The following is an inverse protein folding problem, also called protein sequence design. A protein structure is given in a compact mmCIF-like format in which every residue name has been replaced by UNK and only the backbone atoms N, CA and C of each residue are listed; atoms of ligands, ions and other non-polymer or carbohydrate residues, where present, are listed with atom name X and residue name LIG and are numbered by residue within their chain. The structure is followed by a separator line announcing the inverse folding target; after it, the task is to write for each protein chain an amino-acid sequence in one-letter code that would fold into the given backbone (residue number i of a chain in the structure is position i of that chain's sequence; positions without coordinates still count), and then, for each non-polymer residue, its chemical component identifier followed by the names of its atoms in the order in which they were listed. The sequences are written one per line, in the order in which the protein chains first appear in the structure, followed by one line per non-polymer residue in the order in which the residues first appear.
data_IF_621452673437
#
_entry.id   IF_621452673437
#
_cell.length_a   1.000
_cell.length_b   1.000
_cell.length_c   1.000
_cell.angle_alpha   90.00
_cell.angle_beta   90.00
_cell.angle_gamma   90.00
#
_symmetry.space_group_name_H-M   'P 1'
#
loop_
_entity.id
_entity.type
_entity.pdbx_description
1 polymer ?
#
# COMPACT_ATOMS: atom_id res chain seq x y z
N UNK A 1 -5.88 18.46 -7.39
CA UNK A 1 -7.17 18.22 -8.56
C UNK A 1 -8.17 17.23 -8.95
N UNK A 2 -7.33 15.86 -9.07
CA UNK A 2 -8.30 15.15 -9.30
C UNK A 2 -10.22 15.16 -8.31
N UNK A 3 -9.45 15.16 -7.04
CA UNK A 3 -10.34 15.55 -5.97
C UNK A 3 -11.74 16.67 -6.20
N UNK A 4 -11.07 18.00 -6.78
CA UNK A 4 -12.07 18.97 -7.31
C UNK A 4 -12.93 18.61 -8.37
N UNK A 5 -12.63 17.71 -9.35
CA UNK A 5 -13.43 16.99 -9.91
C UNK A 5 -14.10 15.77 -9.75
N UNK A 6 -14.14 15.54 -8.90
CA UNK A 6 -14.58 13.70 -8.47
C UNK A 6 -15.80 14.52 -7.38
N UNK A 7 -15.57 15.54 -6.48
CA UNK A 7 -16.77 16.21 -5.89
C UNK A 7 -17.60 16.82 -6.36
N UNK A 8 -17.45 17.49 -7.68
CA UNK A 8 -18.47 17.96 -8.54
C UNK A 8 -19.20 16.43 -9.46
N UNK A 9 -19.08 15.15 -9.49
CA UNK A 9 -20.01 14.05 -9.81
C UNK A 9 -20.82 14.05 -9.26
N UNK A 10 -22.31 13.66 -10.08
CA UNK A 10 -23.65 13.21 -9.07
C UNK A 10 -22.98 11.69 -8.63
N UNK A 11 -23.39 11.62 -7.46
CA UNK A 11 -23.56 10.34 -6.28
C UNK A 11 -24.44 9.53 -6.44
N UNK A 12 -23.58 8.30 -7.16
CA UNK A 12 -24.72 7.07 -7.17
C UNK A 12 -24.78 6.22 -6.03
N UNK A 13 -26.09 6.34 -5.76
CA UNK A 13 -26.06 5.68 -4.14
C UNK A 13 -26.43 3.81 -4.16
N UNK A 14 -26.16 3.60 -3.57
CA UNK A 14 -26.21 1.60 -3.79
C UNK A 14 -25.53 1.35 -2.98
N UNK A 15 -26.67 0.95 -1.43
CA UNK A 15 -26.64 -0.20 -0.06
C UNK A 15 -25.13 -0.80 -0.58
N UNK A 16 -24.67 -1.47 -1.05
CA UNK A 16 -24.01 -2.44 -1.73
C UNK A 16 -22.96 -1.94 -1.84
N UNK A 17 -22.29 -0.46 -1.90
CA UNK A 17 -20.88 0.05 -2.09
C UNK A 17 -20.74 0.11 -0.09
N UNK A 18 -19.91 -0.53 0.15
CA UNK A 18 -19.51 -0.24 1.74
C UNK A 18 -18.21 0.80 1.72
N UNK A 19 -17.54 0.75 0.38
CA UNK A 19 -16.40 1.98 0.36
C UNK A 19 -16.06 2.48 -1.22
N UNK A 20 -16.14 3.45 -1.16
CA UNK A 20 -16.48 4.22 -2.96
C UNK A 20 -15.76 5.14 -3.17
N UNK A 21 -15.40 5.64 -4.02
CA UNK A 21 -15.11 6.88 -4.61
C UNK A 21 -14.99 8.12 -3.27
N UNK A 22 -15.82 8.29 -2.64
CA UNK A 22 -16.04 9.29 -1.82
C UNK A 22 -15.39 9.32 -0.96
N UNK A 23 -14.99 8.32 -0.16
CA UNK A 23 -13.76 8.16 0.60
C UNK A 23 -12.69 7.81 0.16
N UNK A 24 -11.31 8.52 0.19
CA UNK A 24 -9.89 8.42 -0.27
C UNK A 24 -9.46 6.87 0.65
N UNK A 25 -10.33 5.61 0.21
CA UNK A 25 -9.33 4.68 0.84
C UNK A 25 -8.56 3.53 -0.67
N UNK A 26 -7.88 2.65 0.43
CA UNK A 26 -7.06 1.37 -0.98
C UNK A 26 -7.66 1.13 -2.29
N UNK A 27 -8.99 0.67 -1.94
CA UNK A 27 -9.93 0.06 -2.85
C UNK A 27 -11.15 0.04 -2.38
N UNK A 28 -11.98 0.31 -4.14
CA UNK A 28 -13.64 -0.23 -4.27
C UNK A 28 -13.89 -1.39 -3.06
N UNK A 29 -14.99 -1.38 -2.28
CA UNK A 29 -15.39 -2.24 -1.74
C UNK A 29 -17.05 -2.63 -1.61
N UNK A 30 -17.74 -4.03 -2.39
CA UNK A 30 -18.83 -4.03 -3.20
C UNK A 30 -19.27 -5.30 -2.18
N UNK A 31 -20.64 -5.30 -1.59
CA UNK A 31 -21.21 -6.50 -0.93
C UNK A 31 -22.04 -7.26 -2.32
N UNK A 32 -21.63 -8.65 -2.63
CA UNK A 32 -22.18 -9.29 -3.12
C UNK A 32 -23.25 -10.26 -2.93
N UNK A 33 -22.93 -10.70 -1.43
CA UNK A 33 -23.46 -11.61 -0.40
C UNK A 33 -23.63 -11.56 0.89
N UNK A 34 -24.58 -11.56 1.82
CA UNK A 34 -24.58 -11.55 3.17
C UNK A 34 -22.55 -11.48 3.65
N UNK A 35 -22.13 -12.61 3.21
CA UNK A 35 -20.76 -12.54 3.84
C UNK A 35 -19.82 -12.86 2.98
N UNK A 36 -20.28 -12.06 1.72
CA UNK A 36 -18.70 -11.98 0.88
C UNK A 36 -19.12 -10.49 0.17
N UNK A 37 -17.82 -9.67 0.54
CA UNK A 37 -17.45 -8.57 -0.68
C UNK A 37 -16.23 -8.66 -1.50
N UNK A 38 -16.59 -8.17 -2.55
CA UNK A 38 -15.58 -8.10 -3.39
C UNK A 38 -14.65 -6.65 -3.05
N UNK A 39 -13.10 -6.25 -3.34
CA UNK A 39 -12.58 -5.82 -3.20
C UNK A 39 -11.88 -5.41 -4.33
N UNK A 40 -12.02 -4.45 -4.94
CA UNK A 40 -11.70 -4.07 -6.50
C UNK A 40 -10.62 -2.80 -6.79
N UNK A 41 -9.71 -3.21 -7.55
CA UNK A 41 -8.69 -1.69 -7.29
C UNK A 41 -7.57 -1.95 -8.84
N UNK A 42 -7.67 -0.71 -9.34
CA UNK A 42 -6.54 -0.53 -10.78
C UNK A 42 -5.49 0.21 -10.44
N UNK A 43 -4.52 -0.39 -10.87
CA UNK A 43 -3.04 0.29 -10.80
C UNK A 43 -2.03 -0.05 -12.11
N UNK A 44 -1.61 1.06 -12.48
CA UNK A 44 -0.37 0.73 -13.70
C UNK A 44 -0.11 1.89 -13.87
N UNK A 45 1.67 1.96 -14.12
CA UNK A 45 2.16 3.05 -14.03
C UNK A 45 3.56 2.74 -15.01
N UNK A 46 4.67 3.91 -15.94
CA UNK A 46 5.31 4.06 -16.21
C UNK A 46 6.86 3.20 -15.76
N UNK A 47 7.59 2.72 -16.08
CA UNK A 47 8.65 1.87 -15.60
C UNK A 47 9.54 2.43 -14.76
N UNK A 48 9.70 2.10 -13.66
CA UNK A 48 10.59 2.24 -12.26
C UNK A 48 12.33 1.98 -12.05
N UNK A 49 11.83 0.71 -12.90
CA UNK A 49 13.59 0.24 -13.24
C UNK A 49 13.60 0.07 -14.68
N UNK A 50 15.31 -0.41 -15.21
CA UNK A 50 15.55 -0.64 -16.18
C UNK A 50 15.12 -1.99 -17.06
N UNK A 51 15.02 -2.88 -15.71
CA UNK A 51 14.87 -4.67 -16.23
C UNK A 51 13.09 -4.81 -16.34
N UNK A 52 13.21 -5.38 -17.48
CA UNK A 52 11.61 -5.57 -17.64
C UNK A 52 10.57 -6.61 -16.82
N UNK A 53 11.29 -7.56 -16.72
CA UNK A 53 10.83 -8.17 -15.65
C UNK A 53 10.55 -8.11 -14.62
N UNK A 54 11.88 -7.27 -13.76
CA UNK A 54 11.19 -7.38 -12.79
C UNK A 54 9.97 -5.52 -12.91
N UNK A 55 10.08 -4.87 -13.44
CA UNK A 55 9.20 -3.79 -13.59
C UNK A 55 7.78 -4.66 -13.92
N UNK A 56 7.79 -5.58 -14.16
CA UNK A 56 6.40 -6.67 -14.36
C UNK A 56 6.27 -6.70 -13.09
N UNK A 57 6.90 -7.52 -11.85
CA UNK A 57 7.24 -7.88 -10.83
C UNK A 57 6.62 -6.83 -9.89
N UNK A 58 7.17 -5.53 -10.04
CA UNK A 58 7.34 -4.42 -9.40
C UNK A 58 5.37 -3.97 -9.40
N UNK A 59 5.03 -3.97 -10.80
CA UNK A 59 3.41 -3.43 -11.11
C UNK A 59 2.75 -4.50 -10.50
N UNK A 60 2.97 -6.06 -10.77
CA UNK A 60 2.13 -6.97 -10.09
C UNK A 60 1.74 -7.02 -8.61
N UNK A 61 2.80 -6.49 -7.92
CA UNK A 61 3.60 -5.82 -6.52
C UNK A 61 2.38 -4.79 -5.93
N UNK A 62 2.51 -3.48 -6.47
CA UNK A 62 1.84 -2.84 -6.29
C UNK A 62 0.64 -2.74 -6.53
N UNK A 63 0.11 -3.36 -7.79
CA UNK A 63 -1.86 -3.17 -7.80
C UNK A 63 -2.32 -4.17 -6.84
N UNK A 64 -1.37 -5.65 -6.41
CA UNK A 64 -1.99 -6.70 -5.08
C UNK A 64 -2.15 -5.52 -3.88
N UNK A 65 -0.92 -4.82 -3.68
CA UNK A 65 -1.00 -3.83 -2.33
C UNK A 65 -2.31 -3.29 -1.22
N UNK A 66 -2.97 -2.88 -2.32
CA UNK A 66 -4.76 -2.58 -2.19
C UNK A 66 -5.47 -3.25 -1.47
N UNK A 67 -5.47 -4.26 -2.24
CA UNK A 67 -6.28 -5.90 -1.89
C UNK A 67 -5.71 -6.10 -0.33
N UNK A 68 -4.67 -6.25 -0.34
CA UNK A 68 -3.93 -6.59 1.05
C UNK A 68 -3.98 -5.57 2.45
N UNK A 69 -4.57 -4.27 1.66
CA UNK A 69 -4.46 -3.00 2.71
C UNK A 69 -5.99 -3.19 3.34
N UNK A 70 -6.69 -3.74 2.48
CA UNK A 70 -8.04 -3.52 2.39
C UNK A 70 -8.91 -5.32 3.16
N UNK A 71 -7.16 -5.81 4.33
CA UNK A 71 -7.64 -7.08 4.91
C UNK A 71 -8.50 -8.17 3.89
N UNK A 72 -8.15 -7.93 2.86
CA UNK A 72 -8.65 -9.03 1.22
C UNK A 72 -7.80 -9.95 0.99
N UNK A 73 -8.07 -10.61 0.58
CA UNK A 73 -7.43 -12.09 -0.40
C UNK A 73 -7.58 -11.66 -2.27
N UNK A 74 -6.55 -11.68 -2.61
CA UNK A 74 -6.46 -11.71 -3.92
C UNK A 74 -6.94 -12.69 -4.59
N UNK A 75 -7.94 -12.77 -5.80
CA UNK A 75 -8.66 -13.60 -6.65
C UNK A 75 -8.17 -14.23 -7.63
N UNK A 76 -8.48 -12.89 -8.62
CA UNK A 76 -8.20 -12.62 -9.96
C UNK A 76 -7.71 -11.39 -10.40
N UNK A 77 -7.36 -11.35 -11.75
CA UNK A 77 -6.94 -9.77 -11.91
C UNK A 77 -7.22 -9.64 -13.45
N UNK A 78 -7.01 -8.83 -14.26
CA UNK A 78 -6.74 -8.41 -15.47
C UNK A 78 -5.74 -7.53 -15.75
N UNK A 79 -4.58 -8.04 -16.93
CA UNK A 79 -3.76 -7.36 -17.15
C UNK A 79 -4.01 -5.47 -18.02
N UNK A 80 -3.49 -5.02 -17.58
CA UNK A 80 -3.58 -3.45 -18.36
C UNK A 80 -1.78 -3.20 -18.89
N UNK A 81 -2.17 -3.44 -20.44
CA UNK A 81 -0.90 -2.61 -20.84
C UNK A 81 -1.23 -1.87 -22.14
N UNK A 82 -0.13 -0.53 -21.94
CA UNK A 82 0.01 -0.33 -22.95
C UNK A 82 1.91 0.03 -23.29
N UNK A 83 1.99 -0.39 -25.04
CA UNK A 83 2.78 -0.97 -25.24
C UNK A 83 3.35 -0.08 -26.33
N UNK A 84 4.19 0.86 -27.10
CA UNK A 84 4.97 1.04 -28.41
C UNK A 84 4.69 0.06 -29.87
N UNK A 85 4.03 0.61 -30.83
CA UNK A 85 3.77 -0.26 -32.02
C UNK A 85 5.21 -0.70 -32.34
N UNK A 86 6.49 0.43 -32.23
CA UNK A 86 7.63 -0.14 -32.30
C UNK A 86 8.83 -0.77 -31.79
N UNK A 87 7.88 -1.33 -29.96
CA UNK A 87 8.44 -1.87 -29.32
C UNK A 87 8.89 -3.66 -29.31
N UNK A 88 9.97 -3.96 -28.84
CA UNK A 88 10.69 -5.05 -29.09
C UNK A 88 10.11 -5.83 -28.52
N UNK A 89 9.22 -7.19 -28.55
CA UNK A 89 8.07 -7.72 -28.15
C UNK A 89 8.46 -8.97 -27.02
N UNK A 90 9.76 -9.32 -27.17
CA UNK A 90 10.77 -9.88 -26.11
C UNK A 90 10.73 -9.11 -24.29
N UNK A 91 10.59 -7.96 -24.51
CA UNK A 91 10.87 -6.43 -23.53
C UNK A 91 8.89 -6.47 -23.56
N UNK A 92 8.11 -7.08 -23.90
CA UNK A 92 6.89 -7.09 -23.70
C UNK A 92 6.21 -8.44 -22.87
N UNK A 93 6.93 -9.50 -23.41
CA UNK A 93 7.05 -11.01 -23.01
C UNK A 93 7.49 -10.96 -21.47
N UNK A 94 8.90 -9.79 -21.16
CA UNK A 94 9.62 -10.51 -20.03
C UNK A 94 9.03 -9.37 -19.11
N UNK A 95 8.23 -8.18 -19.20
CA UNK A 95 7.08 -7.45 -18.61
C UNK A 95 5.99 -8.56 -17.99
N UNK A 96 5.33 -9.05 -18.73
CA UNK A 96 3.99 -9.54 -18.65
C UNK A 96 4.71 -11.39 -17.49
N UNK A 97 5.68 -11.71 -17.96
CA UNK A 97 6.30 -12.79 -16.90
C UNK A 97 6.30 -12.58 -15.72
N UNK A 98 7.12 -11.83 -15.71
CA UNK A 98 7.39 -10.62 -14.08
C UNK A 98 6.65 -10.38 -13.65
N UNK A 99 5.15 -9.92 -14.10
CA UNK A 99 4.14 -9.70 -13.51
C UNK A 99 3.11 -10.94 -13.12
N UNK A 100 2.91 -12.22 -14.11
CA UNK A 100 2.63 -13.40 -13.51
C UNK A 100 3.32 -13.69 -12.44
N UNK A 101 4.56 -13.87 -12.03
CA UNK A 101 5.03 -14.61 -11.36
C UNK A 101 4.73 -14.38 -9.92
N UNK A 102 4.47 -12.63 -10.23
CA UNK A 102 4.41 -12.10 -8.87
C UNK A 102 2.63 -12.33 -8.07
N UNK A 103 1.47 -12.58 -9.19
CA UNK A 103 0.09 -12.78 -9.47
C UNK A 103 0.08 -14.50 -8.64
N UNK A 104 1.05 -15.58 -9.58
CA UNK A 104 1.03 -16.70 -8.92
C UNK A 104 1.46 -16.79 -7.39
N UNK A 105 2.39 -16.32 -6.79
CA UNK A 105 2.97 -15.98 -5.10
C UNK A 105 1.49 -15.41 -4.75
N UNK A 106 1.38 -14.01 -5.48
CA UNK A 106 0.05 -14.28 -4.41
C UNK A 106 -1.77 -15.13 -4.27
N UNK A 107 -1.51 -16.19 -5.43
CA UNK A 107 -2.26 -16.96 -5.37
C UNK A 107 -3.54 -16.14 -6.42
N UNK A 108 -3.43 -15.14 -6.84
CA UNK A 108 -3.94 -14.59 -8.06
C UNK A 108 -4.12 -14.45 -9.58
N UNK A 109 -5.21 -15.56 -9.73
CA UNK A 109 -5.42 -15.65 -11.20
C UNK A 109 -5.39 -14.88 -12.44
N UNK A 110 -4.43 -14.67 -13.19
CA UNK A 110 -4.77 -13.68 -14.32
C UNK A 110 -6.09 -14.56 -15.51
N UNK A 111 -6.75 -13.63 -15.63
CA UNK A 111 -7.95 -13.86 -16.46
C UNK A 111 -8.32 -13.67 -17.43
N UNK A 112 -7.45 -12.83 -17.78
CA UNK A 112 -7.56 -12.09 -19.00
C UNK A 112 -6.75 -10.45 -18.64
N UNK A 113 -7.16 -9.54 -20.28
CA UNK A 113 -6.68 -8.26 -19.58
C UNK A 113 -6.95 -7.53 -20.88
N UNK A 114 -6.09 -6.21 -21.34
CA UNK A 114 -6.84 -5.36 -22.16
C UNK A 114 -5.41 -4.66 -22.71
N UNK A 115 -4.58 -4.69 -24.09
CA UNK A 115 -3.70 -3.75 -24.18
C UNK A 115 -4.07 -2.68 -25.50
N UNK A 116 -3.40 -1.52 -25.36
CA UNK A 116 -3.45 -0.66 -26.16
C UNK A 116 -2.29 -0.02 -26.80
N UNK A 117 -2.04 0.87 -28.21
CA UNK A 117 -0.73 0.92 -28.55
C UNK A 117 -0.87 2.78 -28.12
N UNK A 118 0.36 2.66 -27.18
CA UNK A 118 0.83 4.27 -26.61
C UNK A 118 2.09 4.43 -27.11
N UNK A 119 2.68 5.70 -26.53
CA UNK A 119 4.25 5.91 -27.08
C UNK A 119 4.92 5.52 -25.83
N UNK A 120 4.30 5.48 -24.72
CA UNK A 120 5.20 4.96 -23.26
C UNK A 120 4.74 3.89 -22.84
N UNK A 121 5.39 2.77 -22.55
CA UNK A 121 5.10 1.60 -21.98
C UNK A 121 4.38 2.21 -20.35
N UNK A 122 3.54 1.25 -20.35
CA UNK A 122 2.91 1.58 -18.75
C UNK A 122 2.11 -0.10 -18.41
N UNK A 123 2.54 -0.39 -17.50
CA UNK A 123 1.74 -1.81 -17.17
C UNK A 123 1.05 -1.65 -15.73
N UNK A 124 0.14 -2.73 -15.76
CA UNK A 124 -0.72 -3.14 -14.09
C UNK A 124 -1.24 -4.17 -14.36
N UNK A 125 -2.44 -3.96 -13.31
CA UNK A 125 -3.44 -4.90 -12.95
C UNK A 125 -5.05 -4.23 -12.50
N UNK A 126 -6.05 -4.34 -12.58
CA UNK A 126 -7.19 -4.53 -12.18
C UNK A 126 -7.06 -5.83 -11.23
N UNK A 127 -7.14 -5.73 -10.04
CA UNK A 127 -7.03 -6.70 -9.13
C UNK A 127 -8.47 -6.79 -8.35
N UNK A 128 -9.39 -8.10 -8.25
CA UNK A 128 -9.93 -8.34 -7.81
C UNK A 128 -9.64 -9.34 -6.34
N UNK A 129 -10.17 -8.92 -5.53
CA UNK A 129 -10.02 -9.99 -3.86
C UNK A 129 -11.32 -9.75 -3.19
N UNK A 130 -11.35 -10.85 -2.53
CA UNK A 130 -12.63 -11.25 -1.71
C UNK A 130 -12.45 -11.09 -0.28
N UNK A 131 -13.03 -10.48 1.10
CA UNK A 131 -12.82 -10.77 2.47
C UNK A 131 -14.56 -10.78 2.67
N UNK A 132 -15.33 -11.44 4.12
CA UNK A 132 -16.13 -11.21 4.84
C UNK A 132 -16.16 -9.67 4.85
N UNK A 133 -17.64 -9.31 4.91
CA UNK A 133 -17.94 -7.73 5.32
C UNK A 133 -17.31 -6.94 6.71
N UNK A 134 -17.48 -8.04 7.59
CA UNK A 134 -17.39 -7.28 9.20
C UNK A 134 -15.71 -7.15 9.03
N UNK A 135 -14.57 -8.06 8.20
CA UNK A 135 -13.08 -8.10 8.00
C UNK A 135 -12.93 -7.44 7.26
N UNK A 136 -12.97 -6.18 6.18
CA UNK A 136 -12.58 -5.09 5.69
C UNK A 136 -12.14 -4.33 6.40
N UNK A 137 -10.71 -3.93 6.00
CA UNK A 137 -10.19 -3.20 6.75
C UNK A 137 -9.82 -1.67 6.16
N UNK A 138 -10.01 -0.80 6.45
CA UNK A 138 -9.49 0.60 5.58
C UNK A 138 -8.90 1.43 6.54
N UNK A 139 -8.53 2.41 6.20
CA UNK A 139 -7.25 3.81 6.07
C UNK A 139 -8.31 4.79 6.86
N UNK A 140 -9.61 4.86 7.89
CA UNK A 140 -10.56 4.88 8.95
C UNK A 140 -10.56 4.41 10.10
N UNK A 141 -10.91 5.08 10.72
CA UNK A 141 -11.16 4.24 12.42
C UNK A 141 -10.18 4.32 13.21
N UNK A 142 -9.03 5.16 13.21
CA UNK A 142 -7.68 4.46 14.13
C UNK A 142 -7.94 5.38 15.83
N UNK A 143 -7.64 5.19 16.58
CA UNK A 143 -8.17 5.53 18.32
C UNK A 143 -6.94 6.11 18.81
N UNK A 144 -7.47 7.14 19.56
CA UNK A 144 -6.03 7.66 20.45
C UNK A 144 -5.54 6.61 21.01
N UNK A 145 -4.63 6.63 21.29
CA UNK A 145 -3.93 5.38 21.64
C UNK A 145 -3.81 4.43 21.53
N UNK A 146 -3.49 4.14 20.12
CA UNK A 146 -3.05 3.19 19.06
C UNK A 146 -1.40 3.54 18.61
N UNK A 147 -1.10 2.48 18.66
CA UNK A 147 0.56 2.61 18.22
C UNK A 147 0.59 2.29 16.75
N UNK A 148 1.17 2.79 15.91
CA UNK A 148 1.83 3.10 14.03
C UNK A 148 3.12 1.80 13.96
N UNK A 149 2.27 0.97 13.21
CA UNK A 149 3.44 0.01 12.12
C UNK A 149 3.67 0.32 10.79
N UNK A 150 4.80 0.35 10.75
CA UNK A 150 5.29 0.40 9.32
C UNK A 150 6.17 -0.68 8.90
N UNK A 151 5.72 -1.48 7.65
CA UNK A 151 6.35 -3.08 7.51
C UNK A 151 7.82 -2.85 6.24
N UNK A 152 7.78 -1.72 5.70
CA UNK A 152 9.07 -1.42 4.74
C UNK A 152 9.44 -0.25 4.59
N UNK A 153 10.45 -0.08 4.40
CA UNK A 153 11.48 1.05 4.29
C UNK A 153 11.05 1.84 3.34
N UNK A 154 11.50 3.16 3.71
CA UNK A 154 11.06 4.18 2.58
C UNK A 154 12.22 4.55 1.38
N UNK A 155 12.05 5.54 0.33
CA UNK A 155 13.22 5.82 -0.43
C UNK A 155 12.86 5.37 -1.91
N UNK A 156 11.83 4.25 -1.91
CA UNK A 156 11.83 3.77 -3.14
C UNK A 156 11.66 4.59 -4.79
N UNK A 157 10.95 5.91 -4.20
CA UNK A 157 11.13 7.46 -5.11
C UNK A 157 12.06 8.06 -5.52
N UNK A 158 13.09 8.37 -4.62
CA UNK A 158 14.21 9.25 -4.83
C UNK A 158 15.26 8.27 -5.74
N UNK A 159 15.27 6.65 -4.68
CA UNK A 159 16.20 5.44 -5.68
C UNK A 159 16.19 5.20 -7.23
N UNK A 160 14.57 5.28 -7.48
CA UNK A 160 14.39 5.22 -8.68
C UNK A 160 14.53 6.26 -9.81
N UNK A 161 14.04 7.81 -9.25
CA UNK A 161 14.92 8.65 -9.48
C UNK A 161 16.17 8.69 -9.55
N UNK A 162 17.12 8.15 -9.02
CA UNK A 162 18.63 7.98 -9.40
C UNK A 162 18.78 7.02 -10.33
N UNK A 163 18.11 6.00 -10.38
CA UNK A 163 18.13 5.08 -11.40
C UNK A 163 17.76 5.41 -12.69
N UNK A 164 17.44 6.37 -12.91
CA UNK A 164 16.21 6.73 -14.44
C UNK A 164 17.87 7.95 -14.66
N UNK A 165 18.57 8.41 -13.51
CA UNK A 165 19.90 9.43 -13.63
C UNK A 165 21.26 8.65 -14.03
N UNK A 166 21.11 7.12 -14.21
CA UNK A 166 22.38 6.26 -13.78
C UNK A 166 23.22 6.87 -13.19
N UNK A 167 22.70 6.81 -11.45
CA UNK A 167 23.56 7.39 -10.76
C UNK A 167 23.05 6.14 -9.20
N UNK A 168 22.42 5.85 -9.28
CA UNK A 168 21.91 4.69 -8.20
C UNK A 168 23.43 3.87 -8.44
N UNK A 169 23.44 3.36 -7.10
CA UNK A 169 24.60 2.09 -6.68
C UNK A 169 24.11 1.07 -6.68
N UNK A 170 24.38 0.02 -7.15
CA UNK A 170 24.19 -1.45 -7.11
C UNK A 170 23.57 -2.26 -5.83
N UNK A 171 23.95 -1.55 -4.76
CA UNK A 171 23.44 -1.56 -3.13
C UNK A 171 22.17 -1.20 -3.36
N UNK A 172 21.88 0.07 -3.51
CA UNK A 172 20.80 0.83 -3.42
C UNK A 172 19.53 0.26 -4.34
N UNK A 173 19.81 -0.21 -5.45
CA UNK A 173 18.86 -0.90 -6.42
C UNK A 173 18.44 -2.14 -6.20
N UNK A 174 19.37 -2.89 -5.40
CA UNK A 174 19.09 -4.43 -4.94
C UNK A 174 18.16 -3.74 -3.94
N UNK A 175 18.20 -3.04 -3.07
CA UNK A 175 17.53 -2.69 -1.82
C UNK A 175 15.91 -2.51 -2.48
N UNK A 176 15.65 -1.43 -3.07
CA UNK A 176 14.77 -0.79 -3.70
C UNK A 176 13.75 -2.11 -4.20
N UNK A 177 14.50 -2.75 -5.64
CA UNK A 177 13.79 -3.84 -5.95
C UNK A 177 13.49 -4.69 -5.02
N UNK A 178 14.32 -5.35 -3.70
CA UNK A 178 13.52 -6.41 -3.27
C UNK A 178 12.66 -5.68 -2.64
N UNK A 179 12.53 -4.27 -1.96
CA UNK A 179 11.66 -3.91 -1.24
C UNK A 179 9.94 -3.58 -2.02
N UNK A 180 10.28 -3.35 -3.58
CA UNK A 180 9.13 -3.53 -4.39
C UNK A 180 9.13 -4.80 -4.78
N UNK A 181 9.43 -5.77 -4.89
CA UNK A 181 9.30 -7.09 -5.48
C UNK A 181 8.40 -7.76 -4.15
N UNK A 182 8.75 -7.52 -2.68
CA UNK A 182 7.90 -8.16 -1.43
C UNK A 182 6.80 -7.57 -1.50
N UNK A 183 6.13 -8.88 -1.93
CA UNK A 183 4.47 -8.79 -1.19
C UNK A 183 3.97 -8.10 0.07
N UNK A 184 2.74 -7.45 -0.20
CA UNK A 184 2.77 -7.09 1.57
C UNK A 184 1.46 -8.29 2.08
N UNK A 185 1.65 -9.42 1.01
CA UNK A 185 0.71 -10.81 1.46
C UNK A 185 1.00 -11.36 3.06
N UNK A 186 2.55 -11.64 3.42
CA UNK A 186 2.53 -12.26 4.57
C UNK A 186 2.69 -11.20 6.05
N UNK A 187 2.20 -10.08 5.76
CA UNK A 187 1.98 -9.14 6.78
C UNK A 187 0.47 -8.94 6.46
N UNK A 188 -0.35 -8.90 5.90
CA UNK A 188 -2.12 -8.74 5.56
C UNK A 188 -2.49 -10.27 6.45
N UNK A 189 -1.78 -11.86 6.15
CA UNK A 189 -2.05 -12.42 6.65
C UNK A 189 -1.91 -12.91 7.80
N UNK A 190 -0.77 -12.34 8.66
CA UNK A 190 -0.59 -12.19 10.31
C UNK A 190 -1.58 -11.34 10.82
N UNK A 191 -1.71 -9.86 10.36
CA UNK A 191 -2.96 -9.05 10.59
C UNK A 191 -4.37 -9.85 10.82
N UNK A 192 -4.89 -10.45 9.62
CA UNK A 192 -5.79 -10.78 9.38
C UNK A 192 -5.87 -12.26 9.99
N UNK A 193 -5.25 -13.08 10.71
CA UNK A 193 -4.84 -13.84 11.15
C UNK A 193 -5.79 -15.16 10.19
N UNK A 194 -5.45 -15.01 8.81
CA UNK A 194 -6.13 -15.99 7.51
C UNK A 194 -4.67 -17.03 7.59
N UNK A 195 -4.15 -17.58 8.07
CA UNK A 195 -3.81 -19.41 7.79
C UNK A 195 -4.15 -19.35 6.33
N UNK A 196 -3.04 -19.57 5.14
CA UNK A 196 -3.64 -20.05 3.73
C UNK A 196 -3.99 -21.41 3.78
N UNK A 197 -5.25 -21.61 3.97
CA UNK A 197 -6.03 -23.22 3.85
C UNK A 197 -6.01 -23.08 2.46
N UNK A 198 -5.24 -24.04 1.88
CA UNK A 198 -4.93 -24.09 0.51
C UNK A 198 -6.52 -24.63 0.11
N UNK A 199 -7.18 -24.69 -1.42
CA UNK A 199 -8.23 -24.72 -2.08
C UNK A 199 -9.81 -24.91 -1.14
N UNK A 200 -10.21 -23.99 -2.20
CA UNK A 200 -12.07 -23.45 -2.30
C UNK A 200 -12.51 -24.75 -2.19
N UNK A 201 -12.76 -25.83 -0.88
CA UNK A 201 -13.75 -26.51 -0.84
C UNK A 201 -14.97 -26.51 -0.09
N UNK A 202 -15.77 -25.77 -0.50
CA UNK A 202 -17.17 -25.41 -0.27
C UNK A 202 -17.60 -26.58 0.86
N UNK A 203 -17.61 -26.79 1.65
CA UNK A 203 -18.71 -27.46 2.77
C UNK A 203 -19.73 -27.03 2.95
N UNK A 204 -21.10 -27.39 2.41
CA UNK A 204 -21.79 -27.15 2.87
C UNK A 204 -22.48 -27.97 4.29
N UNK A 205 -23.03 -27.77 5.36
CA UNK A 205 -23.50 -27.86 6.34
C UNK A 205 -21.75 -28.61 7.43
N UNK A 206 -21.49 -27.37 8.49
CA UNK A 206 -21.18 -27.80 9.61
C UNK A 206 -20.68 -26.70 10.40
N UNK A 207 -21.26 -25.86 10.40
CA UNK A 207 -20.83 -24.20 11.09
C UNK A 207 -21.76 -23.74 12.41
N UNK A 208 -22.35 -24.37 12.86
CA UNK A 208 -23.47 -23.44 14.23
C UNK A 208 -22.52 -23.26 15.04
N UNK A 209 -21.40 -23.94 15.53
CA UNK A 209 -20.76 -23.81 16.59
C UNK A 209 -19.34 -22.87 16.34
N UNK A 210 -19.04 -22.51 15.44
CA UNK A 210 -18.30 -21.24 14.83
C UNK A 210 -18.44 -20.30 15.06
N UNK A 211 -19.56 -19.87 14.35
CA UNK A 211 -20.35 -18.61 14.21
C UNK A 211 -20.02 -17.58 15.53
N UNK A 212 -19.46 -18.14 16.91
CA UNK A 212 -20.14 -17.03 17.58
C UNK A 212 -18.44 -16.75 17.92
N UNK A 213 -17.71 -17.04 17.55
CA UNK A 213 -16.19 -16.59 17.71
C UNK A 213 -15.49 -15.97 16.55
N UNK A 214 -16.48 -15.79 15.69
CA UNK A 214 -15.80 -15.37 14.25
C UNK A 214 -15.44 -13.73 14.49
N UNK A 215 -16.11 -12.94 15.31
CA UNK A 215 -15.82 -11.37 15.02
C UNK A 215 -15.30 -10.53 15.31
N UNK A 216 -14.22 -10.95 15.70
CA UNK A 216 -12.73 -10.26 15.88
C UNK A 216 -11.40 -11.20 15.58
N UNK A 217 -10.98 -10.18 14.44
CA UNK A 217 -9.49 -11.15 14.48
C UNK A 217 -8.67 -11.21 15.71
N UNK A 218 -7.62 -11.72 15.98
CA UNK A 218 -6.46 -12.09 16.61
C UNK A 218 -6.09 -10.63 17.53
N UNK A 219 -6.20 -9.47 16.24
CA UNK A 219 -5.53 -8.48 16.43
C UNK A 219 -6.64 -6.92 16.85
N UNK A 220 -6.14 -6.25 17.66
CA UNK A 220 -7.33 -5.42 17.72
C UNK A 220 -7.15 -3.95 16.68
N UNK A 221 -6.81 -4.46 15.06
CA UNK A 221 -6.16 -3.27 14.43
C UNK A 221 -7.59 -2.69 13.87
N UNK A 222 -7.16 -1.17 13.82
CA UNK A 222 -8.35 -0.04 13.96
C UNK A 222 -8.50 0.78 12.73
N UNK A 223 -7.67 0.68 12.27
CA UNK A 223 -7.09 1.24 10.47
C UNK A 223 -5.95 0.90 9.74
N UNK A 224 -5.63 0.07 8.33
CA UNK A 224 -5.18 -0.07 7.88
C UNK A 224 -4.66 0.40 6.35
N UNK A 225 -3.88 1.08 6.08
CA UNK A 225 -3.68 1.28 4.26
C UNK A 225 -1.87 1.17 3.89
N UNK A 226 -2.12 1.08 3.06
CA UNK A 226 -0.82 1.21 2.60
C UNK A 226 0.22 2.65 1.79
N UNK A 227 1.33 2.56 2.11
CA UNK A 227 2.21 3.72 1.84
C UNK A 227 2.55 3.56 0.28
N UNK A 228 1.74 4.34 -0.53
CA UNK A 228 2.26 4.55 -2.27
C UNK A 228 2.73 5.77 -2.61
N UNK A 229 1.64 6.46 -3.44
CA UNK A 229 1.96 7.62 -4.38
C UNK A 229 1.73 9.17 -3.34
N UNK A 230 1.72 9.34 -2.51
CA UNK A 230 1.43 10.16 -1.36
C UNK A 230 2.33 10.35 -0.49
N UNK A 231 3.34 9.06 -0.32
CA UNK A 231 4.56 9.16 0.53
C UNK A 231 3.88 8.94 1.89
N UNK A 232 4.54 8.92 2.78
CA UNK A 232 4.55 8.45 4.30
C UNK A 232 3.35 9.33 5.19
N UNK A 233 3.81 10.86 5.23
CA UNK A 233 2.65 11.87 5.29
C UNK A 233 1.19 12.08 4.75
N UNK A 234 1.49 11.78 3.13
CA UNK A 234 0.01 11.73 2.75
C UNK A 234 -0.30 11.23 3.28
N UNK A 235 -0.61 9.57 3.45
CA UNK A 235 -1.27 8.44 3.90
C UNK A 235 -1.67 8.87 5.52
N UNK A 236 -0.62 8.58 6.37
CA UNK A 236 -0.85 9.25 7.78
C UNK A 236 -2.13 10.66 7.83
N UNK A 237 -1.73 11.57 7.17
CA UNK A 237 -2.73 12.56 7.30
C UNK A 237 -4.33 12.06 6.74
N UNK A 238 -4.31 11.50 6.05
CA UNK A 238 -5.73 10.42 4.86
C UNK A 238 -5.88 9.72 6.53
N UNK A 239 -5.52 8.93 6.84
CA UNK A 239 -6.05 8.32 8.22
C UNK A 239 -6.40 8.93 9.61
N UNK A 240 -5.43 10.15 9.93
CA UNK A 240 -5.92 10.95 10.77
C UNK A 240 -6.85 11.91 10.61
N UNK A 241 -7.18 12.57 9.14
CA UNK A 241 -8.37 13.05 8.96
C UNK A 241 -9.90 12.05 9.38
N UNK A 242 -9.89 11.12 8.21
CA UNK A 242 -10.68 10.10 8.33
C UNK A 242 -10.90 9.34 9.50
N UNK A 243 -9.88 9.17 10.59
CA UNK A 243 -10.48 8.92 12.17
C UNK A 243 -10.58 9.97 12.60
N UNK A 244 -10.55 11.32 12.39
CA UNK A 244 -10.74 12.73 13.34
C UNK A 244 -9.77 12.89 14.42
N UNK A 245 -8.64 12.08 14.19
CA UNK A 245 -7.42 12.09 15.49
C UNK A 245 -6.22 13.08 14.87
N UNK A 246 -4.98 13.19 15.68
CA UNK A 246 -3.69 13.45 15.62
C UNK A 246 -2.85 12.24 15.49
N UNK A 247 -1.41 12.60 14.67
CA UNK A 247 -0.94 11.63 14.92
C UNK A 247 0.80 11.91 15.37
N UNK A 248 0.90 11.16 15.96
CA UNK A 248 2.39 11.83 16.27
C UNK A 248 3.59 10.65 15.68
N UNK A 249 4.53 10.73 14.98
CA UNK A 249 5.86 10.04 14.51
C UNK A 249 7.02 9.97 15.11
N UNK A 250 7.38 8.84 15.47
CA UNK A 250 8.98 9.09 15.54
C UNK A 250 9.93 8.93 14.57
N UNK A 251 10.52 9.57 14.58
CA UNK A 251 11.58 10.46 13.19
C UNK A 251 12.49 9.13 13.42
N UNK A 252 13.10 8.77 14.24
CA UNK A 252 14.31 7.75 14.92
C UNK A 252 13.78 6.51 14.15
N UNK A 253 12.94 5.82 14.16
CA UNK A 253 12.32 4.44 14.03
C UNK A 253 11.89 4.43 12.55
N UNK A 254 11.62 5.24 11.85
CA UNK A 254 11.15 5.59 10.50
C UNK A 254 12.52 5.08 9.36
N UNK A 255 12.08 3.66 9.36
CA UNK A 255 12.91 2.50 8.33
C UNK A 255 13.33 3.31 7.14
N UNK A 256 14.56 3.70 6.86
CA UNK A 256 14.85 4.14 5.78
C UNK A 256 15.85 2.93 4.22
N UNK A 257 15.50 2.74 2.98
CA UNK A 257 16.28 1.99 2.50
C UNK A 257 17.94 2.63 2.24
N UNK A 258 18.69 1.93 2.55
CA UNK A 258 19.93 2.35 1.79
C UNK A 258 20.42 3.38 0.73
N UNK A 259 21.06 4.08 1.06
CA UNK A 259 21.02 4.77 -0.24
C UNK A 259 19.87 6.62 -0.20
N UNK A 260 18.89 6.32 0.24
CA UNK A 260 17.93 7.18 0.54
C UNK A 260 17.95 8.60 0.72
N UNK A 261 18.61 9.28 1.99
CA UNK A 261 19.57 9.73 2.71
C UNK A 261 20.67 10.72 1.61
N UNK A 262 21.51 9.79 0.75
CA UNK A 262 22.41 10.02 -0.25
C UNK A 262 21.52 10.77 -1.26
N UNK A 263 20.55 9.94 -2.28
CA UNK A 263 19.76 10.35 -2.70
C UNK A 263 19.09 11.92 -3.11
N UNK A 264 18.27 12.16 -1.88
CA UNK A 264 17.71 13.40 -1.61
C UNK A 264 18.89 14.32 -1.24
N UNK A 265 20.50 14.15 -0.38
CA UNK A 265 21.51 15.10 -0.88
C UNK A 265 22.16 15.44 -1.90
N UNK A 266 21.79 14.67 -3.04
CA UNK A 266 22.03 14.30 -4.36
C UNK A 266 21.25 15.34 -5.39
N UNK A 267 19.78 15.52 -4.81
CA UNK A 267 19.30 16.16 -5.35
C UNK A 267 17.88 15.15 -6.37
N UNK A 268 18.30 14.08 -6.06
CA UNK A 268 17.51 12.75 -7.21
C UNK A 268 15.68 12.61 -6.42
N UNK A 269 15.38 14.25 -6.23
CA UNK A 269 14.23 14.15 -6.15
C UNK A 269 13.23 13.68 -7.33
N UNK A 270 12.18 12.95 -7.30
CA UNK A 270 10.94 12.74 -7.57
C UNK A 270 10.05 14.43 -7.76
N UNK A 271 9.15 14.07 -8.92
CA UNK A 271 8.43 15.09 -8.89
C UNK A 271 7.26 15.54 -8.10
N UNK A 272 6.36 13.89 -7.96
CA UNK A 272 5.35 14.14 -7.00
C UNK A 272 6.04 14.15 -6.12
N UNK A 273 6.99 14.05 -5.05
CA UNK A 273 7.33 14.05 -3.59
C UNK A 273 7.15 15.47 -3.60
N UNK A 274 8.07 16.52 -4.32
CA UNK A 274 7.42 17.97 -4.23
C UNK A 274 5.85 18.55 -4.41
N UNK A 275 4.97 18.05 -5.16
CA UNK A 275 3.41 18.11 -5.02
C UNK A 275 3.07 17.35 -3.94
N UNK A 276 3.58 16.15 -2.86
CA UNK A 276 3.09 15.57 -2.08
C UNK A 276 3.38 16.78 -0.86
N UNK A 277 4.81 17.14 -0.71
CA UNK A 277 5.04 18.17 0.36
C UNK A 277 4.37 19.44 0.23
N UNK A 278 4.23 20.15 -0.96
CA UNK A 278 3.19 21.43 -1.22
C UNK A 278 1.67 21.14 -0.62
N UNK A 279 1.13 19.78 -1.10
CA UNK A 279 -0.03 19.35 -0.21
C UNK A 279 -0.20 19.12 1.06
N UNK A 280 1.06 18.55 1.54
CA UNK A 280 0.09 18.36 3.13
C UNK A 280 1.47 18.39 4.29
N UNK A 281 2.60 19.35 3.96
CA UNK A 281 3.36 20.07 4.28
C UNK A 281 2.73 21.37 5.92
N UNK A 282 1.76 21.47 5.65
CA UNK A 282 1.06 22.61 6.18
C UNK A 282 0.09 22.05 7.18
N UNK A 283 0.03 20.75 7.29
CA UNK A 283 -0.60 20.20 8.51
C UNK A 283 0.58 19.56 9.29
N UNK A 284 1.55 19.42 9.17
CA UNK A 284 2.72 18.67 9.83
C UNK A 284 3.68 19.76 10.75
N UNK A 285 3.91 19.42 12.15
CA UNK A 285 4.75 20.21 13.09
C UNK A 285 5.90 19.13 13.20
N UNK A 286 7.11 19.92 13.04
CA UNK A 286 8.48 19.16 13.07
C UNK A 286 9.17 19.45 14.70
N UNK A 287 9.38 18.62 15.44
CA UNK A 287 10.37 19.33 15.87
C UNK A 287 11.69 19.48 16.08
N UNK A 288 12.59 20.62 16.71
CA UNK A 288 14.08 21.01 16.40
C UNK A 288 14.72 20.71 15.68
N UNK A 289 15.00 18.91 15.93
CA UNK A 289 16.76 18.73 15.39
C UNK A 289 16.60 17.57 14.13
N UNK A 290 15.33 17.87 13.18
CA UNK A 290 14.93 16.70 12.20
C UNK A 290 15.48 17.17 11.09
N UNK A 291 16.04 16.37 10.43
CA UNK A 291 17.29 17.37 9.38
C UNK A 291 16.39 17.33 8.11
N UNK A 292 16.58 18.45 7.03
CA UNK A 292 15.59 18.47 5.97
C UNK A 292 15.85 17.43 5.27
N UNK A 293 16.94 16.41 4.94
CA UNK A 293 17.05 15.05 4.54
C UNK A 293 15.10 14.03 4.26
N UNK A 294 15.40 13.93 5.65
CA UNK A 294 14.43 13.07 6.64
C UNK A 294 12.92 13.76 6.28
N UNK A 295 12.70 14.95 6.71
CA UNK A 295 11.62 15.73 6.38
C UNK A 295 11.29 15.58 4.62
N UNK A 296 12.17 16.13 3.89
CA UNK A 296 11.86 15.66 2.49
C UNK A 296 11.12 13.96 2.26
N UNK A 297 12.00 12.97 2.70
CA UNK A 297 11.54 11.47 2.18
C UNK A 297 10.85 11.42 3.14
N UNK A 298 10.26 11.84 4.45
CA UNK A 298 8.54 11.61 4.45
C UNK A 298 7.15 11.79 3.17
N UNK A 299 7.99 12.84 2.42
CA UNK A 299 7.13 12.71 1.25
C UNK A 299 7.09 12.26 0.01
N UNK A 300 8.67 11.13 -0.15
CA UNK A 300 8.70 10.06 -1.05
C UNK A 300 7.52 9.46 -1.33
N UNK A 301 7.36 9.70 -2.83
CA UNK A 301 6.00 8.65 -3.04
C UNK A 301 6.81 7.14 -3.16
N UNK A 302 6.09 6.29 -2.73
CA UNK A 302 6.32 5.05 -2.60
C UNK A 302 5.80 4.22 -3.34
N UNK A 303 6.79 3.36 -4.57
CA UNK A 303 6.19 1.96 -5.60
C UNK A 303 6.39 0.84 -4.72
N UNK A 304 4.95 0.40 -4.73
CA UNK A 304 4.75 -1.03 -3.88
C UNK A 304 5.27 -0.99 -2.45
N UNK A 305 4.84 -0.08 -1.55
CA UNK A 305 5.50 0.48 -0.49
C UNK A 305 4.49 -1.14 1.01
N UNK A 306 5.19 -0.59 1.62
CA UNK A 306 4.77 -1.15 3.00
C UNK A 306 3.59 -0.97 3.34
N UNK A 307 2.34 -2.00 4.45
CA UNK A 307 1.75 -1.42 5.20
C UNK A 307 1.31 -0.51 6.38
N UNK A 308 1.04 0.49 6.55
CA UNK A 308 0.71 1.42 7.90
C UNK A 308 -0.63 0.62 8.80
N UNK A 309 -0.17 0.54 9.78
CA UNK A 309 -1.20 -0.60 10.95
C UNK A 309 -1.25 0.14 12.07
N UNK A 310 -2.71 0.62 12.30
CA UNK A 310 -3.02 1.17 13.45
C UNK A 310 -3.59 0.43 14.38
N UNK A 311 -3.31 -0.02 15.30
CA UNK A 311 -3.39 -1.17 16.74
C UNK A 311 -3.69 -0.86 17.40
N UNK A 312 -4.66 -0.79 18.58
CA UNK A 312 -4.31 -1.36 19.86
C UNK A 312 -3.01 -1.24 20.88
N UNK A 313 -2.75 -0.38 21.22
CA UNK A 313 -1.19 -0.19 22.20
C UNK A 313 -1.33 -1.68 23.03
N UNK A 314 -1.73 -2.01 23.33
CA UNK A 314 -2.49 -3.45 23.81
C UNK A 314 -1.84 -5.20 23.43
N UNK A 315 -2.14 -4.78 21.48
CA UNK A 315 -1.22 -5.38 21.06
C UNK A 315 -0.19 -5.24 19.91
N UNK A 316 0.26 -4.04 20.37
CA UNK A 316 1.22 -3.05 19.50
C UNK A 316 2.49 -4.12 20.13
N UNK A 317 2.98 -4.47 20.70
CA UNK A 317 4.10 -5.29 20.65
C UNK A 317 4.22 -6.64 20.17
N UNK A 318 3.15 -7.09 20.91
CA UNK A 318 2.45 -8.72 20.28
C UNK A 318 2.43 -9.21 18.99
N UNK A 319 1.72 -7.97 18.17
CA UNK A 319 1.84 -8.21 16.52
C UNK A 319 2.96 -8.08 15.93
N UNK A 320 4.11 -6.51 16.59
CA UNK A 320 5.41 -6.23 15.95
C UNK A 320 6.09 -7.58 15.89
N UNK A 321 6.09 -8.34 17.10
CA UNK A 321 6.97 -9.42 17.06
C UNK A 321 7.03 -10.83 16.19
N UNK A 322 4.92 -10.99 16.31
CA UNK A 322 4.71 -11.72 15.27
C UNK A 322 5.21 -11.43 13.66
N UNK A 323 4.59 -10.23 13.50
CA UNK A 323 5.40 -9.39 12.13
C UNK A 323 6.92 -10.39 11.62
N UNK A 324 7.73 -9.34 12.76
CA UNK A 324 9.00 -9.88 12.98
C UNK A 324 9.69 -11.31 12.83
N UNK A 325 8.83 -12.49 13.51
CA UNK A 325 8.81 -13.88 13.35
C UNK A 325 8.12 -14.44 12.16
N UNK A 326 7.32 -13.72 11.45
CA UNK A 326 6.86 -13.81 10.15
C UNK A 326 7.89 -13.64 8.80
N UNK A 327 9.26 -12.30 9.67
CA UNK A 327 10.43 -12.34 8.38
C UNK A 327 9.99 -10.78 7.62
N UNK A 328 8.33 -10.14 8.38
CA UNK A 328 8.49 -8.31 8.02
C UNK A 328 9.13 -7.44 8.43
N UNK A 329 9.88 -6.77 7.77
CA UNK A 329 10.67 -5.51 8.35
C UNK A 329 10.19 -4.69 9.45
N UNK A 330 9.02 -4.92 10.46
CA UNK A 330 8.25 -4.33 10.60
C UNK A 330 8.88 -2.90 11.73
N UNK A 331 8.46 -2.05 11.76
CA UNK A 331 8.74 -0.96 12.63
C UNK A 331 7.90 -0.23 13.12
N UNK A 332 7.39 -0.38 14.64
CA UNK A 332 6.65 0.92 15.71
C UNK A 332 7.47 2.47 15.32
N UNK A 333 6.67 3.18 14.53
CA UNK A 333 7.44 4.25 13.77
C UNK A 333 5.98 5.63 14.75
N UNK A 334 5.25 5.23 15.74
CA UNK A 334 4.47 6.29 15.98
C UNK A 334 3.34 5.91 16.54
N UNK A 335 2.03 6.99 16.97
CA UNK A 335 0.97 6.62 17.97
C UNK A 335 -0.08 7.40 17.42
N UNK A 336 -1.19 7.43 17.73
CA UNK A 336 -2.30 8.10 17.84
C UNK A 336 -2.87 8.34 19.00
N UNK A 337 -3.27 9.82 18.58
CA UNK A 337 -3.21 10.26 19.77
C UNK A 337 -4.85 11.38 19.52
N UNK A 338 -5.54 12.13 20.56
CA UNK A 338 -6.81 12.58 20.48
C UNK A 338 -6.43 14.01 19.48
N UNK A 339 -7.42 14.26 18.87
CA UNK A 339 -7.25 15.34 18.05
C UNK A 339 -6.84 16.79 18.17
N UNK A 340 -5.48 16.86 18.07
CA UNK A 340 -4.54 18.67 18.50
C UNK A 340 -4.53 19.22 17.56
N UNK A 341 -4.14 20.57 17.88
CA UNK A 341 -3.96 21.60 17.28
C UNK A 341 -3.14 20.97 15.53
N UNK A 342 -2.19 21.01 15.84
CA UNK A 342 -1.44 20.09 14.88
C UNK A 342 -1.76 18.53 14.12
N UNK A 343 -2.54 18.09 13.10
CA UNK A 343 -2.80 16.91 12.96
C UNK A 343 -1.83 15.87 12.99
N UNK A 344 -0.62 16.60 12.40
CA UNK A 344 0.57 15.60 12.59
C UNK A 344 1.65 16.09 13.46
N UNK A 345 2.24 15.57 14.24
CA UNK A 345 3.64 15.92 14.79
C UNK A 345 5.00 14.80 14.10
N UNK A 346 6.15 15.41 14.14
CA UNK A 346 7.52 14.45 14.16
C UNK A 346 8.53 15.29 15.08
N UNK A 347 8.60 14.00 15.70
CA UNK A 347 9.53 13.69 17.27
C UNK A 347 11.14 13.48 16.96
#
# INVERSE_FOLDING_TARGET
MLDAVLGKLARQHDENVLVGFDHADDAGVYRIAPDIVLVQTVDFFTPVVDDPYTFGQIAATNSLSDVYAMGARPLSSLALVCFPEKGEIAVLEQILAGGLSKMVEAGCTVIGGHSIRDEETKFGYSVTGIVHPEKVLANTGAKPGDGLILTKALGTGVISTAIKKDKAKPEWINAAVNSMTTLNKVAAEVITDSVSEGTLTVPAEQNQARQQSASRGRWAVHALTDITGFGLIGHVRELALGSNVSVQLLSENIPLLPGAIECVRAGYIPGGLKANREFAECVVEYQSEISEELKTLLFDPQTAGGLLISVSDRHLEALLQELRKAGVAARHIGSVTEKAHHLLTVL
#
